data_IF_603757337286
#
_entry.id   IF_603757337286
#
_cell.length_a   1.000
_cell.length_b   1.000
_cell.length_c   1.000
_cell.angle_alpha   90.00
_cell.angle_beta   90.00
_cell.angle_gamma   90.00
#
_symmetry.space_group_name_H-M   'P 1'
#
loop_
_entity.id
_entity.type
_entity.pdbx_description
1 polymer ?
#
# COMPACT_ATOMS: atom_id res chain seq x y z
N UNK A 1 3.84 -18.55 -13.72
CA UNK A 1 3.79 -19.14 -12.00
C UNK A 1 2.91 -17.68 -11.38
N UNK A 2 4.06 -16.15 -11.25
CA UNK A 2 3.69 -15.30 -11.14
C UNK A 2 2.27 -14.84 -11.28
N UNK A 3 1.93 -14.43 -12.48
CA UNK A 3 0.53 -14.19 -12.92
C UNK A 3 -0.69 -15.07 -12.42
N UNK A 4 -0.74 -16.34 -12.28
CA UNK A 4 -1.08 -17.52 -11.91
C UNK A 4 -1.74 -17.08 -10.26
N UNK A 5 -0.72 -17.04 -9.61
CA UNK A 5 -0.91 -16.95 -8.06
C UNK A 5 -1.89 -15.34 -7.42
N UNK A 6 -1.81 -14.75 -8.69
CA UNK A 6 -2.35 -12.80 -8.45
C UNK A 6 -4.01 -13.50 -8.70
N UNK A 7 -3.79 -13.96 -9.84
CA UNK A 7 -5.28 -14.30 -10.54
C UNK A 7 -6.36 -15.06 -9.35
N UNK A 8 -5.63 -15.61 -8.28
CA UNK A 8 -6.62 -16.39 -6.93
C UNK A 8 -7.07 -15.62 -6.21
N UNK A 9 -7.04 -13.95 -6.36
CA UNK A 9 -7.71 -12.65 -6.12
C UNK A 9 -9.13 -12.24 -6.61
N UNK A 10 -9.32 -12.76 -8.02
CA UNK A 10 -10.17 -12.81 -8.95
C UNK A 10 -9.60 -11.31 -9.57
N UNK A 11 -8.11 -11.16 -9.87
CA UNK A 11 -8.10 -10.60 -10.48
C UNK A 11 -8.20 -10.85 -12.05
N UNK A 12 -9.04 -10.23 -12.80
CA UNK A 12 -9.01 -10.38 -14.54
C UNK A 12 -7.87 -10.71 -15.30
N UNK A 13 -8.01 -11.87 -16.88
CA UNK A 13 -7.05 -12.24 -17.19
C UNK A 13 -6.22 -11.12 -17.74
N UNK A 14 -7.00 -9.84 -18.09
CA UNK A 14 -6.61 -9.20 -19.21
C UNK A 14 -5.79 -7.81 -18.37
N UNK A 15 -5.94 -7.80 -17.01
CA UNK A 15 -5.77 -6.73 -15.94
C UNK A 15 -3.91 -6.96 -16.05
N UNK A 16 -3.35 -8.25 -16.60
CA UNK A 16 -2.20 -8.33 -17.05
C UNK A 16 -1.25 -8.09 -18.35
N UNK A 17 -2.13 -7.09 -19.12
CA UNK A 17 -1.86 -7.08 -20.43
C UNK A 17 -0.38 -5.79 -20.47
N UNK A 18 -0.43 -5.45 -19.49
CA UNK A 18 1.26 -4.43 -20.13
C UNK A 18 0.62 -3.02 -19.50
N UNK A 19 -0.96 -2.65 -18.84
CA UNK A 19 -1.07 -1.68 -18.16
C UNK A 19 -0.28 -1.32 -16.94
N UNK A 20 -0.22 0.16 -16.85
CA UNK A 20 0.17 0.22 -15.29
C UNK A 20 -0.17 -0.23 -14.34
N UNK A 21 1.23 -0.96 -13.53
CA UNK A 21 0.85 -1.60 -12.27
C UNK A 21 0.89 -0.73 -11.06
N UNK A 22 -0.01 0.20 -10.25
CA UNK A 22 0.29 0.63 -9.64
C UNK A 22 0.19 0.85 -8.15
N UNK A 23 1.53 0.52 -6.83
CA UNK A 23 1.50 0.17 -6.26
C UNK A 23 1.00 1.54 -5.01
N UNK A 24 0.12 1.28 -4.40
CA UNK A 24 -0.63 1.94 -2.99
C UNK A 24 -0.27 1.57 -1.62
N UNK A 25 0.85 2.55 -1.38
CA UNK A 25 1.79 1.95 -0.43
C UNK A 25 1.13 2.29 0.87
N UNK A 26 0.54 1.97 1.94
CA UNK A 26 -0.39 2.63 2.97
C UNK A 26 0.44 2.18 4.50
N UNK A 27 -0.10 3.56 5.13
CA UNK A 27 0.76 3.50 6.47
C UNK A 27 -0.98 3.01 6.99
N UNK A 28 -1.57 3.03 6.63
CA UNK A 28 -2.66 2.44 8.07
C UNK A 28 -2.21 1.69 8.57
N UNK A 29 -2.70 2.08 10.10
CA UNK A 29 -2.75 0.81 11.47
C UNK A 29 -3.79 1.18 12.27
N UNK A 30 -4.33 0.39 12.69
CA UNK A 30 -5.34 0.82 14.20
C UNK A 30 -4.31 1.38 15.49
N UNK A 31 -2.78 1.69 15.86
CA UNK A 31 -2.01 1.78 16.51
C UNK A 31 -1.67 3.72 16.04
N UNK A 32 -1.85 4.01 14.76
CA UNK A 32 -1.61 5.28 14.20
C UNK A 32 -2.83 6.02 14.00
N UNK A 33 -3.21 7.03 14.94
CA UNK A 33 -4.54 7.18 15.19
C UNK A 33 -4.57 8.17 13.47
N UNK A 34 -3.34 8.73 13.49
CA UNK A 34 -3.53 10.11 12.68
C UNK A 34 -3.85 9.44 11.28
N UNK A 35 -3.50 8.15 10.89
CA UNK A 35 -3.84 7.84 9.77
C UNK A 35 -4.82 6.67 9.50
N UNK A 36 -6.07 6.45 10.37
CA UNK A 36 -6.90 5.85 10.44
C UNK A 36 -8.01 5.97 9.64
N UNK A 37 -8.05 6.96 8.54
CA UNK A 37 -9.13 6.86 7.46
C UNK A 37 -8.12 6.55 6.40
N UNK A 38 -7.11 5.95 6.42
CA UNK A 38 -6.12 6.18 4.78
C UNK A 38 -6.57 4.83 4.47
N UNK A 39 -7.48 3.82 4.77
CA UNK A 39 -8.19 3.09 4.19
C UNK A 39 -8.96 3.33 3.32
N UNK A 40 -9.94 4.18 3.71
CA UNK A 40 -10.50 4.32 2.72
C UNK A 40 -10.31 5.61 1.55
N UNK A 41 -9.48 6.04 1.98
CA UNK A 41 -8.17 7.22 1.03
C UNK A 41 -8.15 5.78 -0.15
N UNK A 42 -7.10 5.12 0.13
CA UNK A 42 -6.66 3.94 -0.60
C UNK A 42 -7.63 3.64 -1.39
N UNK A 43 -8.71 3.51 -1.24
CA UNK A 43 -10.18 2.58 -1.84
C UNK A 43 -10.68 3.60 -2.82
N UNK A 44 -10.44 4.98 -2.66
CA UNK A 44 -10.77 6.11 -3.63
C UNK A 44 -9.55 6.15 -4.55
N UNK A 45 -8.10 6.12 -4.12
CA UNK A 45 -7.29 5.98 -5.29
C UNK A 45 -7.39 4.35 -6.22
N UNK A 46 -7.47 3.78 -5.16
CA UNK A 46 -7.98 2.61 -6.57
C UNK A 46 -8.95 2.68 -7.63
N UNK A 47 -9.84 3.47 -7.15
CA UNK A 47 -11.30 3.71 -8.61
C UNK A 47 -9.95 4.30 -9.44
N UNK A 48 -9.58 5.82 -8.41
CA UNK A 48 -9.18 6.27 -9.93
C UNK A 48 -8.13 5.84 -10.62
N UNK A 49 -7.44 4.70 -10.40
CA UNK A 49 -6.12 3.53 -10.93
C UNK A 49 -7.22 3.41 -12.27
N UNK A 50 -8.34 2.12 -11.67
CA UNK A 50 -9.20 1.65 -12.41
C UNK A 50 -10.06 2.62 -13.44
N UNK A 51 -10.14 3.81 -12.90
CA UNK A 51 -10.82 5.17 -14.12
C UNK A 51 -9.85 4.92 -15.47
N UNK A 52 -8.94 5.36 -14.54
CA UNK A 52 -7.16 5.66 -15.67
C UNK A 52 -6.62 4.19 -16.67
N UNK A 53 -7.67 3.33 -16.64
CA UNK A 53 -7.00 1.79 -16.89
C UNK A 53 -6.14 1.38 -16.91
N UNK A 54 -5.64 1.62 -15.41
CA UNK A 54 -4.43 1.05 -14.35
C UNK A 54 -4.92 -0.03 -13.95
N UNK A 55 -3.98 -0.98 -13.06
CA UNK A 55 -4.07 -1.91 -12.22
C UNK A 55 -3.67 -1.56 -10.87
N UNK A 56 -4.60 -1.36 -10.03
CA UNK A 56 -3.84 -0.96 -8.26
C UNK A 56 -3.47 -1.63 -7.46
N UNK A 57 -2.96 -2.19 -6.73
CA UNK A 57 -2.24 -2.63 -5.73
C UNK A 57 -1.94 -1.97 -4.09
N UNK A 58 -2.84 -2.28 -3.39
CA UNK A 58 -2.52 -1.67 -2.32
C UNK A 58 -1.40 -2.59 -1.65
N UNK A 59 -0.63 -2.16 -0.35
CA UNK A 59 0.37 -2.80 -0.36
C UNK A 59 0.53 -1.81 1.60
N UNK A 60 0.22 -2.75 2.82
CA UNK A 60 1.22 -2.17 3.53
C UNK A 60 2.48 -2.07 3.89
N UNK A 61 3.28 -0.88 4.88
CA UNK A 61 4.11 -0.37 5.09
C UNK A 61 3.78 0.08 6.39
N UNK A 62 5.24 -0.38 7.16
CA UNK A 62 5.63 0.36 8.01
C UNK A 62 4.86 1.76 8.96
N UNK A 63 3.75 1.91 10.10
CA UNK A 63 3.31 2.91 10.71
C UNK A 63 3.94 3.66 11.41
N UNK A 64 4.30 4.95 11.31
CA UNK A 64 4.64 5.42 12.19
C UNK A 64 4.00 6.28 13.72
N UNK A 65 3.28 5.85 14.63
CA UNK A 65 2.37 6.59 15.35
C UNK A 65 3.45 7.42 16.34
N UNK A 66 3.86 8.60 15.53
CA UNK A 66 4.29 9.35 16.86
C UNK A 66 3.88 9.17 18.11
N UNK A 67 2.79 9.69 18.72
CA UNK A 67 1.70 9.70 19.65
C UNK A 67 2.38 7.90 20.53
N UNK A 68 2.40 6.99 19.94
CA UNK A 68 2.41 5.26 20.58
C UNK A 68 3.59 5.07 20.84
N UNK A 69 4.81 5.02 19.73
CA UNK A 69 5.92 4.42 19.64
C UNK A 69 7.14 5.35 20.72
N UNK A 70 7.85 4.37 21.20
CA UNK A 70 8.81 4.64 21.79
C UNK A 70 10.34 4.41 21.63
N UNK A 71 11.28 5.05 21.98
CA UNK A 71 11.40 6.89 22.84
C UNK A 71 10.87 7.60 21.93
N UNK A 72 10.92 7.49 20.86
CA UNK A 72 10.10 8.49 19.44
C UNK A 72 10.26 7.95 18.38
N UNK A 73 9.48 8.40 17.88
CA UNK A 73 8.97 7.47 16.04
C UNK A 73 10.42 7.53 15.17
N UNK A 74 11.10 8.67 15.66
CA UNK A 74 12.03 9.49 14.59
C UNK A 74 13.65 7.67 14.50
N UNK A 75 13.62 6.92 15.77
CA UNK A 75 14.44 6.53 16.03
C UNK A 75 14.19 5.30 14.99
N UNK A 76 12.89 5.06 14.29
CA UNK A 76 12.43 3.71 13.32
C UNK A 76 12.37 4.76 11.80
N UNK A 77 12.12 6.33 12.00
CA UNK A 77 12.22 7.11 10.58
C UNK A 77 12.95 6.03 9.12
N UNK A 78 14.25 5.71 9.61
CA UNK A 78 15.18 4.73 8.31
C UNK A 78 14.71 3.84 8.26
N UNK A 79 14.10 2.70 9.70
CA UNK A 79 13.51 1.55 9.09
C UNK A 79 12.49 1.52 8.47
N UNK A 80 11.81 2.53 8.71
CA UNK A 80 10.24 2.82 7.65
C UNK A 80 10.84 3.24 6.04
N UNK A 81 11.71 3.73 5.88
CA UNK A 81 12.73 3.62 4.59
C UNK A 81 12.96 2.83 4.39
N UNK A 82 13.78 1.55 4.87
CA UNK A 82 14.62 0.77 4.34
C UNK A 82 13.15 -0.67 3.93
N UNK A 83 12.44 -0.68 4.77
CA UNK A 83 11.19 -1.30 4.45
C UNK A 83 10.26 -0.57 3.20
N UNK A 84 9.86 0.72 3.13
CA UNK A 84 9.56 1.08 2.22
C UNK A 84 10.29 0.86 0.64
N UNK A 85 11.57 1.28 0.57
CA UNK A 85 12.59 0.63 -0.33
C UNK A 85 12.84 -0.62 -0.79
N UNK A 86 12.70 -1.90 -0.02
CA UNK A 86 12.91 -3.38 -0.21
C UNK A 86 11.34 -3.27 -0.69
N UNK A 87 9.97 -2.51 -0.34
CA UNK A 87 8.75 -3.27 -0.79
C UNK A 87 8.73 -2.85 -2.57
N UNK A 88 9.29 -1.87 -2.88
CA UNK A 88 9.08 -0.92 -4.39
C UNK A 88 9.81 -1.77 -5.20
#
# INVERSE_FOLDING_TARGET
MHRSWMKNQGIPADAFDGRPVIGICNTWSELTPCNAHLRALADHVKRGVYEAGGLPLEFPVMSLGESNMRPTAMLFRNLASMDVEESI
#
